data_IF_486847964107
#
_entry.id   IF_486847964107
#
_cell.length_a   1.000
_cell.length_b   1.000
_cell.length_c   1.000
_cell.angle_alpha   90.00
_cell.angle_beta   90.00
_cell.angle_gamma   90.00
#
_symmetry.space_group_name_H-M   'P 1'
#
loop_
_entity.id
_entity.type
_entity.pdbx_description
1 polymer ?
#
# COMPACT_ATOMS: atom_id res chain seq x y z
N UNK A 1 25.78 -0.11 26.94
CA UNK A 1 25.04 1.11 27.12
C UNK A 1 24.85 0.79 25.76
N UNK A 2 23.33 0.90 25.75
CA UNK A 2 21.99 0.39 24.75
C UNK A 2 22.27 2.37 23.77
N UNK A 3 23.14 1.81 22.37
CA UNK A 3 22.55 2.86 21.71
C UNK A 3 20.95 3.29 21.51
N UNK A 4 20.88 4.41 21.64
CA UNK A 4 19.20 4.58 20.93
C UNK A 4 19.00 4.78 19.61
N UNK A 5 18.59 4.00 19.04
CA UNK A 5 18.32 2.92 17.39
C UNK A 5 17.80 4.56 16.68
N UNK A 6 17.37 5.75 17.00
CA UNK A 6 16.99 6.34 16.53
C UNK A 6 16.25 7.16 17.24
N UNK A 7 16.68 9.16 16.90
CA UNK A 7 16.35 9.88 17.69
C UNK A 7 14.73 10.13 17.52
N UNK A 8 13.60 9.41 16.52
CA UNK A 8 12.82 9.81 15.86
C UNK A 8 11.65 8.68 16.88
N UNK A 9 12.07 7.67 17.51
CA UNK A 9 11.44 7.13 18.17
C UNK A 9 12.20 6.92 19.70
N UNK A 10 12.03 8.10 20.70
CA UNK A 10 12.58 7.33 22.04
C UNK A 10 11.49 6.24 22.91
N UNK A 11 12.59 5.86 23.95
CA UNK A 11 11.80 5.16 24.73
C UNK A 11 11.32 3.31 24.48
N UNK A 12 11.67 3.07 23.20
CA UNK A 12 11.30 1.92 22.75
C UNK A 12 11.95 0.74 24.00
N UNK A 13 10.81 -0.05 24.01
CA UNK A 13 11.04 -1.65 24.20
C UNK A 13 12.09 -2.32 24.42
N UNK A 14 12.85 -3.27 24.54
CA UNK A 14 13.58 -4.76 24.19
C UNK A 14 13.69 -4.93 23.06
N UNK A 15 14.29 -4.76 21.41
CA UNK A 15 13.13 -5.72 20.31
C UNK A 15 12.92 -7.20 20.78
N UNK A 16 11.70 -7.58 20.28
CA UNK A 16 11.27 -8.89 20.59
C UNK A 16 11.48 -9.52 18.80
N UNK A 17 12.34 -10.75 18.79
CA UNK A 17 12.15 -11.72 17.63
C UNK A 17 11.27 -12.59 18.00
N UNK A 18 10.50 -12.41 16.58
CA UNK A 18 9.48 -13.72 16.69
C UNK A 18 9.61 -14.39 15.23
N UNK A 19 9.08 -15.52 15.00
CA UNK A 19 8.97 -16.22 14.28
C UNK A 19 7.75 -16.91 13.89
N UNK A 20 7.44 -16.70 12.77
CA UNK A 20 6.33 -17.44 12.51
C UNK A 20 4.92 -16.95 12.99
N UNK A 21 4.77 -16.22 14.15
CA UNK A 21 3.65 -15.22 14.46
C UNK A 21 2.74 -13.80 14.48
N UNK A 22 1.98 -13.99 13.98
CA UNK A 22 0.80 -12.65 13.74
C UNK A 22 1.27 -12.04 14.50
N UNK A 23 1.70 -10.23 14.61
CA UNK A 23 1.63 -9.88 15.56
C UNK A 23 0.75 -8.28 15.36
N UNK A 24 -0.29 -8.51 16.44
CA UNK A 24 -1.15 -7.69 17.18
C UNK A 24 -0.71 -6.59 18.04
N UNK A 25 -0.56 -5.27 17.65
CA UNK A 25 -0.64 -4.44 18.96
C UNK A 25 -1.81 -3.24 18.55
N UNK A 26 -2.42 -3.11 19.22
CA UNK A 26 -3.60 -1.76 19.70
C UNK A 26 -2.90 -0.30 20.62
N UNK A 27 -2.02 -0.26 21.29
CA UNK A 27 -1.40 0.63 21.96
C UNK A 27 -0.01 0.48 22.38
N UNK A 28 0.88 1.63 22.75
CA UNK A 28 2.24 1.53 22.74
C UNK A 28 3.10 1.56 21.57
N UNK A 29 4.48 1.63 21.95
CA UNK A 29 5.36 1.31 20.70
C UNK A 29 5.90 -0.06 20.52
N UNK A 30 5.78 -0.69 19.26
CA UNK A 30 6.50 -1.57 18.59
C UNK A 30 7.52 -2.18 18.23
N UNK A 31 8.41 -2.84 18.68
CA UNK A 31 9.65 -3.25 18.16
C UNK A 31 9.67 -4.52 17.56
N UNK A 32 9.98 -4.47 16.30
CA UNK A 32 10.18 -5.49 15.30
C UNK A 32 11.97 -5.73 14.78
N UNK A 33 12.27 -6.66 15.20
CA UNK A 33 13.90 -7.15 14.71
C UNK A 33 14.23 -8.26 14.36
N UNK A 34 15.07 -8.37 13.50
CA UNK A 34 15.96 -9.95 13.17
C UNK A 34 14.56 -10.80 12.86
N UNK A 35 13.03 -10.80 12.55
CA UNK A 35 12.36 -11.18 12.31
C UNK A 35 12.13 -12.03 11.30
N UNK A 36 11.38 -13.28 11.05
CA UNK A 36 10.80 -14.29 9.99
C UNK A 36 9.61 -14.77 9.74
N UNK A 37 8.31 -14.20 8.82
CA UNK A 37 7.37 -14.34 8.74
C UNK A 37 6.98 -15.19 7.63
N UNK A 38 6.97 -16.48 7.74
CA UNK A 38 6.31 -17.37 7.02
C UNK A 38 4.94 -17.79 6.69
N UNK A 39 4.27 -17.80 5.42
CA UNK A 39 3.28 -18.35 5.00
C UNK A 39 1.75 -18.10 5.96
N UNK A 40 1.95 -16.90 6.53
CA UNK A 40 0.96 -16.58 7.79
C UNK A 40 0.46 -15.76 6.71
N UNK A 41 -1.26 -16.31 6.89
CA UNK A 41 -2.66 -16.11 6.57
C UNK A 41 -3.51 -15.07 7.18
N UNK A 42 -4.33 -13.94 7.37
CA UNK A 42 -4.85 -12.78 8.22
C UNK A 42 -6.57 -13.57 8.23
N UNK A 43 -6.88 -14.29 6.78
CA UNK A 43 -8.23 -14.52 6.80
C UNK A 43 -8.66 -13.62 5.88
N UNK A 44 -10.00 -13.86 5.12
CA UNK A 44 -10.86 -12.51 4.05
C UNK A 44 -11.05 -11.75 4.38
N UNK A 45 -10.94 -11.56 5.53
CA UNK A 45 -11.77 -10.14 6.31
C UNK A 45 -10.82 -9.21 6.70
N UNK A 46 -9.41 -9.63 6.76
CA UNK A 46 -8.15 -9.07 8.01
C UNK A 46 -7.31 -7.96 6.79
N UNK A 47 -6.89 -7.53 7.55
CA UNK A 47 -5.19 -6.74 7.03
C UNK A 47 -3.84 -7.67 7.45
N UNK A 48 -2.72 -7.22 7.10
CA UNK A 48 -1.51 -7.34 7.34
C UNK A 48 -1.36 -8.76 7.96
N UNK A 49 -1.05 -9.80 7.26
CA UNK A 49 -0.75 -11.09 7.35
C UNK A 49 0.10 -11.52 8.46
N UNK A 50 1.17 -10.92 8.75
CA UNK A 50 1.97 -11.03 9.76
C UNK A 50 2.12 -9.83 10.84
N UNK A 51 1.70 -8.59 10.19
CA UNK A 51 1.40 -7.16 10.81
C UNK A 51 0.31 -6.66 10.64
N UNK A 52 -0.18 -6.54 11.71
CA UNK A 52 -1.58 -5.62 11.44
C UNK A 52 -1.53 -4.86 13.46
N UNK A 53 -1.13 -3.59 12.78
CA UNK A 53 -1.11 -2.77 13.87
C UNK A 53 -2.56 -1.58 13.82
N UNK A 54 -3.15 -1.77 14.72
CA UNK A 54 -4.41 -0.15 14.54
C UNK A 54 -4.21 0.51 16.03
N UNK A 55 -4.63 1.63 15.40
CA UNK A 55 -4.91 2.26 16.72
C UNK A 55 -3.42 3.82 16.78
N UNK A 56 -3.49 4.49 17.46
CA UNK A 56 -2.43 5.27 18.13
C UNK A 56 -1.03 3.84 18.64
N UNK A 57 -0.65 3.44 17.58
CA UNK A 57 0.56 2.46 17.45
C UNK A 57 1.97 3.36 16.65
N UNK A 58 3.12 3.50 17.02
CA UNK A 58 4.19 4.09 16.01
C UNK A 58 5.24 2.23 16.19
N UNK A 59 5.53 1.62 15.07
CA UNK A 59 5.96 0.43 14.84
C UNK A 59 7.39 0.56 13.77
N UNK A 60 8.17 0.33 14.59
CA UNK A 60 9.26 -0.43 13.86
C UNK A 60 9.99 -1.00 13.42
N UNK A 61 10.22 -1.73 12.19
CA UNK A 61 10.92 -3.13 11.72
C UNK A 61 11.85 -2.66 10.71
N UNK A 62 12.14 -4.01 11.72
CA UNK A 62 14.37 -3.81 11.18
C UNK A 62 14.50 -4.96 10.83
N UNK A 63 15.54 -5.19 10.03
CA UNK A 63 16.15 -6.38 9.21
C UNK A 63 15.32 -8.15 9.41
N UNK A 64 13.93 -7.16 9.10
CA UNK A 64 12.99 -8.84 8.96
C UNK A 64 12.59 -9.46 7.44
N UNK A 65 12.41 -10.19 7.50
CA UNK A 65 11.70 -10.74 6.26
C UNK A 65 10.45 -11.31 6.32
N UNK A 66 9.80 -11.22 5.28
CA UNK A 66 8.28 -11.80 4.90
C UNK A 66 8.11 -12.45 3.83
N UNK A 67 7.88 -13.78 4.22
CA UNK A 67 7.52 -14.50 2.98
C UNK A 67 6.36 -15.40 2.93
N UNK A 68 5.44 -15.59 1.70
CA UNK A 68 4.20 -15.59 1.18
C UNK A 68 3.25 -15.18 2.44
N UNK A 69 3.21 -14.04 2.73
CA UNK A 69 2.18 -13.24 3.95
C UNK A 69 1.10 -12.77 3.23
N UNK A 70 0.44 -13.32 3.89
CA UNK A 70 -1.21 -13.13 2.92
C UNK A 70 -2.59 -12.26 4.08
N UNK A 71 -3.11 -11.15 3.59
CA UNK A 71 -4.26 -11.33 3.76
C UNK A 71 -6.10 -10.50 2.97
N UNK A 72 -6.65 -10.75 3.30
CA UNK A 72 -7.82 -10.37 2.03
C UNK A 72 -8.01 -9.48 1.83
N UNK A 73 -7.51 -8.19 3.12
CA UNK A 73 -8.32 -6.61 2.78
C UNK A 73 -7.16 -5.61 2.83
N UNK A 74 -5.72 -5.81 3.15
CA UNK A 74 -5.23 -4.86 3.04
C UNK A 74 -3.60 -4.94 3.44
N UNK A 75 -2.31 -4.89 2.83
CA UNK A 75 -1.53 -4.74 3.27
C UNK A 75 -1.14 -6.22 3.89
N UNK A 76 -0.91 -6.59 2.50
CA UNK A 76 -0.94 -8.97 2.44
C UNK A 76 0.36 -9.31 3.74
N UNK A 77 1.36 -8.44 4.05
CA UNK A 77 2.37 -8.87 5.06
C UNK A 77 2.08 -7.58 6.45
N UNK A 78 2.32 -6.59 5.56
CA UNK A 78 2.09 -5.28 7.02
C UNK A 78 0.84 -4.71 6.76
N UNK A 79 0.42 -3.96 7.88
CA UNK A 79 -1.02 -3.38 7.82
C UNK A 79 -0.67 -2.57 9.06
N UNK A 80 -0.50 -1.10 8.63
CA UNK A 80 -0.92 -0.01 10.19
C UNK A 80 -1.78 1.01 9.75
N UNK A 81 -2.54 1.08 10.16
CA UNK A 81 -3.86 2.03 10.63
C UNK A 81 -3.94 2.62 11.84
N UNK A 82 -3.93 3.77 11.85
CA UNK A 82 -4.11 4.40 13.24
C UNK A 82 -5.57 5.23 13.72
N UNK A 83 -6.76 4.70 13.08
CA UNK A 83 -7.85 5.12 13.45
C UNK A 83 -8.47 6.45 14.05
N UNK A 84 -7.71 7.35 13.21
CA UNK A 84 -7.91 8.88 13.70
C UNK A 84 -6.44 9.63 14.82
N UNK A 85 -5.40 8.85 15.00
CA UNK A 85 -4.41 9.36 16.07
C UNK A 85 -2.95 9.50 15.39
N UNK A 86 -2.56 9.59 16.31
CA UNK A 86 -0.97 9.91 15.63
C UNK A 86 -0.39 8.71 15.68
N UNK A 87 0.31 7.82 14.59
CA UNK A 87 0.96 6.69 14.37
C UNK A 87 2.41 6.88 13.59
N UNK A 88 3.21 6.13 13.67
CA UNK A 88 4.43 6.41 12.49
C UNK A 88 4.93 5.02 12.34
N UNK A 89 4.89 4.69 10.95
CA UNK A 89 5.96 3.01 10.22
C UNK A 89 7.17 3.73 9.98
N UNK A 90 8.37 2.90 10.62
CA UNK A 90 9.38 2.65 10.42
C UNK A 90 9.96 1.37 9.66
N UNK A 91 10.34 0.83 8.86
CA UNK A 91 11.23 -0.10 8.20
C UNK A 91 12.08 0.03 7.36
N UNK A 92 13.00 -0.42 8.04
CA UNK A 92 14.82 -0.59 7.20
C UNK A 92 14.94 -2.10 7.05
N UNK A 93 16.22 -2.32 6.22
CA UNK A 93 16.55 -3.82 6.00
C UNK A 93 15.48 -4.52 6.13
N UNK A 94 14.58 -4.52 5.13
CA UNK A 94 13.48 -5.78 5.25
C UNK A 94 13.52 -6.45 4.13
N UNK A 95 13.09 -7.74 3.59
CA UNK A 95 12.87 -8.18 2.31
C UNK A 95 11.57 -8.82 2.29
N UNK A 96 10.93 -8.79 1.43
CA UNK A 96 9.20 -9.01 1.12
C UNK A 96 9.26 -9.96 -0.16
N UNK A 97 8.82 -11.15 -0.44
CA UNK A 97 8.66 -12.26 -1.16
C UNK A 97 7.11 -12.62 -1.08
N UNK A 98 6.60 -12.95 -2.34
CA UNK A 98 5.55 -13.85 -2.22
C UNK A 98 3.99 -13.48 -1.18
N UNK A 99 3.91 -11.85 -0.87
CA UNK A 99 3.30 -11.35 -0.09
C UNK A 99 1.97 -10.26 -0.58
N UNK A 100 1.04 -11.18 -0.71
CA UNK A 100 -0.51 -10.02 -1.35
C UNK A 100 -1.15 -9.90 -0.65
N UNK A 101 -2.51 -9.22 -1.17
CA UNK A 101 -3.75 -9.03 -0.61
C UNK A 101 -4.60 -9.83 -1.74
N UNK A 102 -5.56 -10.39 -1.40
CA UNK A 102 -6.17 -11.35 -2.30
C UNK A 102 -7.67 -11.01 -2.70
N UNK A 103 -8.05 -9.63 -1.77
CA UNK A 103 -9.21 -8.80 -2.56
C UNK A 103 -8.63 -8.60 -4.03
N UNK A 104 -9.44 -8.85 -4.70
CA UNK A 104 -9.87 -8.34 -6.26
C UNK A 104 -11.25 -7.18 -6.36
N UNK A 105 -11.32 -6.85 -5.14
CA UNK A 105 -12.98 -5.99 -5.28
C UNK A 105 -12.50 -4.82 -5.66
N UNK A 106 -13.17 -4.46 -6.81
CA UNK A 106 -12.76 -3.17 -7.85
C UNK A 106 -13.41 -1.83 -6.75
N UNK A 107 -14.37 -2.53 -6.00
CA UNK A 107 -14.89 -1.11 -5.69
C UNK A 107 -14.57 -0.76 -3.96
N UNK A 108 -13.05 -1.26 -3.97
CA UNK A 108 -12.87 -1.36 -2.33
C UNK A 108 -11.75 -0.01 -2.21
N UNK A 109 -12.20 0.69 -1.33
CA UNK A 109 -11.91 1.96 -1.16
C UNK A 109 -10.15 1.86 -0.85
N UNK A 110 -9.71 3.19 -0.93
CA UNK A 110 -8.41 3.99 -1.74
C UNK A 110 -7.67 2.92 -0.07
N UNK A 111 -8.33 2.92 1.24
CA UNK A 111 -7.69 2.07 2.41
C UNK A 111 -7.29 1.03 2.31
N UNK A 112 -7.66 -0.05 1.51
CA UNK A 112 -7.45 -1.38 1.29
C UNK A 112 -6.82 -1.67 0.10
N UNK A 113 -5.19 -0.84 0.73
CA UNK A 113 -4.66 -1.14 -0.90
C UNK A 113 -3.10 -1.86 -0.17
N UNK A 114 -1.84 -2.31 -0.49
CA UNK A 114 -1.00 -2.77 -0.70
C UNK A 114 -1.16 -4.56 -0.53
N UNK A 115 -0.04 -4.98 -1.13
CA UNK A 115 0.14 -6.27 -1.44
C UNK A 115 1.28 -6.58 -0.03
N UNK A 116 2.95 -6.06 -0.82
CA UNK A 116 3.63 -6.31 0.79
C UNK A 116 3.24 -5.33 2.24
N UNK A 117 3.33 -3.88 1.99
CA UNK A 117 2.93 -2.86 2.90
C UNK A 117 1.56 -1.64 2.68
N UNK A 118 1.23 -1.46 3.67
CA UNK A 118 0.06 -0.61 3.81
C UNK A 118 0.18 0.53 5.17
N UNK A 119 0.19 1.75 4.66
CA UNK A 119 0.09 2.21 5.70
C UNK A 119 0.12 3.72 5.57
N UNK A 120 -1.55 4.00 6.90
CA UNK A 120 -2.51 4.98 6.89
C UNK A 120 -1.67 5.74 8.25
N UNK A 121 -1.79 7.29 7.72
CA UNK A 121 -1.48 8.30 8.47
C UNK A 121 -2.96 9.44 9.04
N UNK A 122 -2.80 10.16 10.34
CA UNK A 122 -4.12 11.04 9.87
C UNK A 122 -3.46 12.37 10.30
N UNK A 123 -1.81 12.54 10.07
CA UNK A 123 -1.26 13.61 10.84
C UNK A 123 -0.35 14.36 9.06
N UNK A 124 -0.14 14.96 8.46
CA UNK A 124 0.61 15.73 7.81
C UNK A 124 1.96 15.89 8.59
N UNK A 125 2.10 15.73 9.88
CA UNK A 125 3.41 15.66 10.69
C UNK A 125 4.22 14.31 10.67
N UNK A 126 3.43 13.20 10.35
CA UNK A 126 3.85 11.97 10.49
C UNK A 126 5.08 11.54 8.83
N UNK A 127 5.96 11.18 9.59
CA UNK A 127 6.76 10.69 8.55
C UNK A 127 6.79 9.11 8.75
N UNK A 128 6.19 8.15 7.57
CA UNK A 128 6.63 6.88 7.34
C UNK A 128 7.91 6.98 6.89
N UNK A 129 8.70 5.63 7.08
CA UNK A 129 9.55 5.49 6.22
C UNK A 129 10.00 3.68 5.63
N UNK A 130 10.42 3.85 4.65
CA UNK A 130 11.05 2.62 4.29
C UNK A 130 12.14 2.49 3.36
N UNK A 131 12.97 2.34 3.66
CA UNK A 131 14.30 2.11 3.46
C UNK A 131 15.20 1.11 3.68
N UNK A 132 16.31 0.91 2.50
CA UNK A 132 16.93 -0.53 2.72
C UNK A 132 15.86 -1.90 1.93
N UNK A 133 15.14 -1.47 1.67
CA UNK A 133 14.09 -3.12 1.51
C UNK A 133 14.47 -3.37 -0.21
N UNK A 134 14.08 -4.65 -0.13
CA UNK A 134 13.70 -5.48 -1.75
C UNK A 134 12.37 -6.15 -1.71
N UNK A 135 11.35 -6.01 -2.41
CA UNK A 135 10.15 -6.69 -2.90
C UNK A 135 10.36 -7.01 -3.84
N UNK A 136 9.79 -8.80 -3.87
CA UNK A 136 9.96 -9.22 -4.99
C UNK A 136 8.73 -10.24 -5.12
N UNK A 137 7.99 -10.09 -5.96
CA UNK A 137 6.96 -11.52 -6.74
C UNK A 137 6.14 -11.09 -5.78
N UNK A 138 5.52 -10.36 -5.51
CA UNK A 138 4.11 -9.95 -4.34
C UNK A 138 3.05 -11.15 -4.72
N UNK A 139 2.67 -10.97 -6.12
CA UNK A 139 1.68 -11.53 -6.07
C UNK A 139 2.43 -13.26 -6.95
N UNK A 140 1.61 -14.53 -6.96
CA UNK A 140 1.94 -14.99 -8.12
C UNK A 140 1.52 -14.59 -9.48
N UNK A 141 2.58 -15.18 -10.26
CA UNK A 141 2.69 -14.72 -12.07
C UNK A 141 0.90 -14.71 -12.09
N UNK A 142 0.46 -15.56 -12.12
CA UNK A 142 -1.23 -15.68 -12.77
C UNK A 142 -2.14 -14.53 -11.80
N UNK A 143 -1.90 -13.97 -11.14
CA UNK A 143 -2.73 -13.57 -10.39
C UNK A 143 -2.63 -11.84 -9.95
N UNK A 144 -3.42 -11.47 -10.87
CA UNK A 144 -3.57 -9.68 -10.94
C UNK A 144 -4.57 -9.34 -10.40
N UNK A 145 -3.78 -9.03 -8.78
CA UNK A 145 -4.62 -8.04 -7.69
C UNK A 145 -4.61 -7.05 -7.89
N UNK A 146 -5.45 -6.61 -7.74
CA UNK A 146 -6.10 -4.96 -7.59
C UNK A 146 -5.05 -3.54 -6.80
N UNK A 147 -4.11 -4.79 -6.32
CA UNK A 147 -3.73 -4.11 -5.56
C UNK A 147 -1.69 -3.67 -5.76
N UNK A 148 -1.32 -2.48 -4.57
CA UNK A 148 0.06 -1.89 -4.76
C UNK A 148 1.21 -2.62 -4.26
N UNK A 149 2.28 -3.04 -4.55
CA UNK A 149 3.24 -3.50 -3.43
C UNK A 149 3.24 -2.81 -2.13
N UNK A 150 3.36 -1.70 -2.62
CA UNK A 150 3.15 -0.50 -1.38
C UNK A 150 2.25 0.42 -1.73
N UNK A 151 1.06 0.80 -0.24
CA UNK A 151 0.53 1.94 -0.31
C UNK A 151 0.70 2.75 1.09
N UNK A 152 1.01 4.20 0.76
CA UNK A 152 0.94 4.77 1.76
C UNK A 152 -0.07 6.30 1.38
N UNK A 153 -1.17 6.53 2.63
CA UNK A 153 -2.21 7.35 2.23
C UNK A 153 -2.29 8.38 3.68
N UNK A 154 -1.76 9.57 3.19
CA UNK A 154 -1.89 10.73 3.94
C UNK A 154 -0.24 10.73 4.70
N UNK A 155 -0.28 11.81 5.17
CA UNK A 155 0.87 12.09 5.50
C UNK A 155 2.63 12.20 4.63
N UNK A 156 3.54 12.29 5.61
CA UNK A 156 4.92 12.07 4.37
C UNK A 156 5.50 10.70 4.71
N UNK A 157 5.99 10.18 3.35
CA UNK A 157 6.81 9.10 3.62
C UNK A 157 8.41 9.31 2.41
N UNK A 158 9.48 8.78 3.53
CA UNK A 158 10.79 8.31 2.94
C UNK A 158 10.88 7.41 2.55
N UNK A 159 11.31 7.04 0.94
CA UNK A 159 11.60 5.92 0.32
C UNK A 159 13.36 6.23 0.20
N UNK A 160 13.67 5.09 0.57
CA UNK A 160 14.61 5.11 -0.03
C UNK A 160 15.77 4.36 0.11
N UNK A 161 16.33 3.85 -1.25
CA UNK A 161 17.17 2.41 -1.03
C UNK A 161 16.61 1.47 -1.49
N UNK A 162 15.23 1.52 -2.14
CA UNK A 162 14.07 0.72 -2.52
C UNK A 162 14.16 -0.06 -3.80
N UNK A 163 13.94 -1.13 -4.09
CA UNK A 163 13.70 -2.49 -4.82
C UNK A 163 12.45 -3.35 -4.95
N UNK A 164 12.11 -2.87 -5.92
CA UNK A 164 10.16 -3.37 -6.37
C UNK A 164 10.90 -4.11 -7.46
N UNK A 165 10.67 -5.35 -7.67
CA UNK A 165 10.92 -6.69 -8.65
C UNK A 165 9.81 -7.35 -8.94
N UNK A 166 9.93 -7.95 -10.49
CA UNK A 166 9.08 -9.58 -10.81
C UNK A 166 7.77 -9.13 -10.02
N UNK A 167 7.06 -8.14 -10.04
CA UNK A 167 5.94 -7.50 -9.29
C UNK A 167 4.82 -7.99 -10.25
N UNK A 168 3.59 -8.60 -10.24
CA UNK A 168 2.22 -8.60 -10.74
C UNK A 168 1.57 -8.03 -10.49
N UNK A 169 0.79 -7.24 -10.75
CA UNK A 169 -0.58 -6.38 -10.18
C UNK A 169 -1.23 -5.85 -11.68
N UNK A 170 -2.81 -5.94 -11.30
CA UNK A 170 -3.53 -5.35 -12.06
C UNK A 170 -3.97 -3.96 -11.78
N UNK A 171 -3.39 -3.10 -10.53
CA UNK A 171 -3.78 -2.00 -11.22
C UNK A 171 -2.06 -1.25 -10.59
N UNK A 172 -1.33 -1.05 -10.28
CA UNK A 172 -0.23 -0.79 -9.94
C UNK A 172 0.93 -1.48 -9.66
N UNK A 173 2.60 -1.65 -10.20
CA UNK A 173 3.32 -2.30 -10.09
C UNK A 173 4.59 -1.98 -9.28
N UNK A 174 4.19 -1.11 -8.86
CA UNK A 174 5.49 0.02 -8.12
C UNK A 174 5.02 0.06 -6.55
N UNK A 175 4.22 1.53 -6.17
CA UNK A 175 3.66 2.47 -5.09
C UNK A 175 2.91 3.37 -5.18
N UNK A 176 1.90 3.33 -4.59
CA UNK A 176 0.77 4.99 -4.27
C UNK A 176 1.27 5.28 -3.27
N UNK A 177 1.30 6.61 -3.03
CA UNK A 177 1.60 7.38 -2.16
C UNK A 177 0.45 8.44 -2.42
N UNK A 178 -0.48 8.83 -1.48
CA UNK A 178 -1.20 10.33 -1.74
C UNK A 178 -1.04 11.06 0.13
N UNK A 179 -0.59 12.24 -0.66
CA UNK A 179 -0.03 12.97 0.99
C UNK A 179 1.38 13.46 0.57
N UNK A 180 2.51 13.53 1.16
CA UNK A 180 3.75 13.83 0.86
C UNK A 180 4.77 13.07 1.23
N UNK A 181 6.02 13.98 0.45
CA UNK A 181 7.52 13.34 0.40
C UNK A 181 8.26 14.11 1.26
N UNK A 182 8.91 13.25 1.95
CA UNK A 182 10.05 13.82 3.03
C UNK A 182 11.35 13.28 1.95
N UNK A 183 11.12 12.37 1.54
CA UNK A 183 12.84 12.17 0.62
C UNK A 183 12.58 11.14 -0.84
N UNK A 184 12.92 10.87 -1.63
CA UNK A 184 13.04 9.83 -2.45
C UNK A 184 14.22 10.07 -3.04
N UNK A 185 15.38 8.52 -2.94
CA UNK A 185 16.21 8.07 -3.24
C UNK A 185 16.09 6.76 -3.30
N UNK A 186 17.44 6.80 -4.85
CA UNK A 186 17.89 5.42 -4.92
C UNK A 186 16.59 3.92 -4.57
N UNK A 187 15.24 4.56 -5.99
CA UNK A 187 14.31 3.55 -6.01
C UNK A 187 14.54 3.09 -6.91
N UNK A 188 13.85 1.64 -6.98
CA UNK A 188 14.61 0.80 -8.59
C UNK A 188 12.93 -0.36 -8.66
N UNK A 189 12.32 -0.22 -9.87
CA UNK A 189 11.05 -0.75 -10.01
C UNK A 189 11.64 -1.72 -11.60
N UNK A 190 11.71 -3.06 -11.22
CA UNK A 190 12.20 -4.07 -12.15
C UNK A 190 11.40 -5.07 -12.80
N UNK A 191 11.10 -5.30 -13.98
CA UNK A 191 10.77 -6.20 -14.14
C UNK A 191 9.39 -6.68 -13.94
N UNK A 192 8.44 -5.21 -13.15
CA UNK A 192 7.34 -5.29 -12.79
C UNK A 192 6.31 -5.64 -14.47
N UNK A 193 5.28 -6.59 -14.27
CA UNK A 193 4.10 -6.61 -14.97
C UNK A 193 2.98 -5.64 -14.77
N UNK A 194 2.49 -4.82 -15.59
CA UNK A 194 1.08 -3.75 -15.10
C UNK A 194 -0.44 -4.37 -15.71
N UNK A 195 -1.19 -4.71 -15.47
CA UNK A 195 -2.18 -4.77 -16.17
C UNK A 195 -2.92 -3.46 -17.00
N UNK A 196 -3.59 -2.80 -16.08
CA UNK A 196 -5.06 -2.01 -16.23
C UNK A 196 -4.23 -0.40 -15.78
N UNK A 197 -3.29 0.11 -14.77
CA UNK A 197 -3.27 1.82 -14.62
C UNK A 197 -1.72 1.66 -14.53
N UNK A 198 -0.83 2.42 -13.54
CA UNK A 198 0.46 2.56 -13.74
C UNK A 198 1.62 1.94 -13.12
N UNK A 199 2.90 2.06 -13.41
CA UNK A 199 3.52 1.59 -11.90
C UNK A 199 3.63 2.74 -10.76
N UNK A 200 4.50 3.63 -11.29
CA UNK A 200 3.25 4.55 -10.16
C UNK A 200 2.88 5.78 -9.74
N UNK A 201 2.04 5.61 -8.58
CA UNK A 201 0.79 6.72 -8.63
C UNK A 201 0.88 7.54 -7.38
N UNK A 202 0.83 8.86 -8.14
CA UNK A 202 0.98 9.90 -6.82
C UNK A 202 0.02 10.67 -6.86
N UNK A 203 -0.90 10.93 -5.76
CA UNK A 203 -1.49 12.45 -5.24
C UNK A 203 -1.21 13.06 -4.10
N UNK A 204 -1.81 14.52 -4.70
CA UNK A 204 -1.34 15.44 -3.48
C UNK A 204 0.27 16.35 -2.96
N UNK A 205 1.06 15.24 -3.58
CA UNK A 205 2.25 15.25 -2.95
C UNK A 205 3.11 16.40 -3.26
N UNK A 206 4.22 17.07 -2.79
CA UNK A 206 5.01 17.60 -3.26
C UNK A 206 6.65 17.07 -2.39
N UNK A 207 7.68 16.78 -3.56
CA UNK A 207 8.47 16.08 -2.90
C UNK A 207 9.74 16.06 -4.44
N UNK A 208 10.91 15.59 -3.99
CA UNK A 208 12.29 15.66 -4.99
C UNK A 208 12.87 13.71 -5.44
N UNK A 209 12.48 13.20 -6.11
CA UNK A 209 13.21 11.89 -6.46
C UNK A 209 14.43 12.00 -6.79
N UNK A 210 15.53 11.56 -6.47
CA UNK A 210 16.46 11.94 -6.93
C UNK A 210 17.24 10.89 -8.02
N UNK A 211 17.01 9.35 -7.43
CA UNK A 211 17.36 8.61 -8.80
C UNK A 211 16.63 7.42 -8.37
N UNK A 212 15.69 7.18 -10.08
CA UNK A 212 14.70 6.69 -10.09
C UNK A 212 15.08 5.51 -11.48
N UNK A 213 15.04 4.00 -11.60
CA UNK A 213 15.27 3.40 -12.36
C UNK A 213 14.14 2.88 -12.78
N UNK A 214 13.06 2.70 -13.94
CA UNK A 214 12.42 1.77 -14.10
C UNK A 214 12.83 1.06 -15.19
N UNK A 215 13.07 -0.64 -14.92
CA UNK A 215 14.10 -1.39 -15.87
C UNK A 215 13.14 -2.66 -16.75
N UNK A 216 12.78 -2.74 -17.65
CA UNK A 216 12.22 -3.86 -18.24
C UNK A 216 10.37 -4.28 -18.07
N UNK A 217 9.68 -3.04 -17.55
CA UNK A 217 8.48 -2.94 -17.25
C UNK A 217 7.54 -3.28 -18.39
N UNK A 218 6.42 -4.17 -17.96
CA UNK A 218 5.74 -4.67 -19.10
C UNK A 218 4.26 -4.43 -19.07
N UNK A 219 3.81 -4.00 -19.65
CA UNK A 219 2.09 -3.69 -19.40
C UNK A 219 1.28 -5.37 -20.10
N UNK A 220 0.55 -6.40 -19.38
CA UNK A 220 -0.12 -7.10 -20.11
C UNK A 220 -0.82 -6.74 -21.59
N UNK A 221 -0.35 -7.55 -22.62
CA UNK A 221 -1.21 -7.25 -24.09
C UNK A 221 -2.09 -7.92 -23.63
N UNK A 222 -2.50 -8.80 -23.03
CA UNK A 222 -4.18 -9.97 -22.79
C UNK A 222 -5.25 -9.52 -22.24
N UNK A 223 -5.30 -8.14 -21.62
CA UNK A 223 -6.03 -7.69 -20.60
C UNK A 223 -7.35 -7.52 -21.53
N UNK A 224 -8.47 -7.93 -21.34
CA UNK A 224 -9.90 -7.39 -21.82
C UNK A 224 -10.47 -5.85 -21.83
N UNK A 225 -9.46 -5.52 -20.60
CA UNK A 225 -9.73 -3.19 -21.12
C UNK A 225 -9.18 -2.57 -21.63
N UNK A 226 -9.05 -2.07 -22.60
CA UNK A 226 -8.28 -1.29 -23.85
C UNK A 226 -8.26 -0.16 -23.31
N UNK A 227 -8.17 0.42 -21.71
CA UNK A 227 -8.34 1.63 -21.21
C UNK A 227 -6.26 1.37 -21.17
N UNK A 228 -5.56 2.49 -22.03
CA UNK A 228 -4.24 2.93 -22.48
C UNK A 228 -4.05 3.62 -20.88
N UNK A 229 -2.69 3.23 -19.77
CA UNK A 229 -2.28 3.77 -18.82
C UNK A 229 -1.13 3.96 -19.02
N UNK A 230 0.08 5.56 -18.78
CA UNK A 230 1.12 5.45 -18.78
C UNK A 230 1.67 4.75 -17.92
N UNK A 231 3.24 5.05 -17.74
CA UNK A 231 4.13 4.16 -16.31
C UNK A 231 3.74 4.80 -15.07
N UNK A 232 3.49 6.39 -15.51
CA UNK A 232 3.17 7.00 -14.36
C UNK A 232 1.81 7.97 -14.34
N UNK A 233 1.79 8.05 -13.33
CA UNK A 233 0.00 9.06 -12.85
C UNK A 233 0.09 9.61 -11.97
N UNK A 234 -0.05 10.73 -11.88
CA UNK A 234 0.04 12.27 -11.19
C UNK A 234 -1.21 12.88 -10.68
N UNK A 235 -1.68 12.94 -9.47
CA UNK A 235 -2.79 14.09 -9.44
C UNK A 235 -2.42 15.02 -7.86
N UNK A 236 -2.80 16.56 -8.62
CA UNK A 236 -2.40 17.31 -7.46
C UNK A 236 -0.92 17.67 -7.05
N UNK A 237 -0.09 17.18 -7.81
CA UNK A 237 1.37 17.03 -7.44
C UNK A 237 2.43 17.56 -7.98
N UNK A 238 3.52 18.03 -6.65
CA UNK A 238 4.78 19.38 -7.37
C UNK A 238 5.79 18.37 -7.24
N UNK A 239 6.34 17.97 -8.18
CA UNK A 239 7.51 16.78 -8.17
C UNK A 239 8.80 16.87 -9.24
N UNK A 240 9.79 16.69 -8.86
CA UNK A 240 10.81 16.80 -8.97
C UNK A 240 12.06 15.60 -9.04
N UNK A 241 11.88 15.15 -10.53
CA UNK A 241 13.16 14.14 -11.25
C UNK A 241 14.11 14.68 -11.47
N UNK A 242 15.43 14.34 -10.64
CA UNK A 242 16.80 14.59 -10.59
C UNK A 242 17.16 13.89 -11.91
N UNK A 243 16.75 12.51 -11.60
CA UNK A 243 17.77 11.37 -12.57
C UNK A 243 16.97 10.23 -12.83
N UNK A 244 16.14 10.28 -13.62
CA UNK A 244 15.16 8.91 -14.09
C UNK A 244 15.82 8.39 -15.16
N UNK A 245 15.97 6.86 -15.14
CA UNK A 245 16.10 5.71 -16.34
C UNK A 245 15.13 5.42 -16.31
N UNK A 246 14.34 5.36 -17.75
CA UNK A 246 13.24 4.25 -17.98
C UNK A 246 14.07 3.22 -19.42
N UNK A 247 14.33 2.25 -18.78
CA UNK A 247 15.12 0.97 -19.69
C UNK A 247 14.47 -0.03 -19.94
N UNK A 248 14.04 -0.45 -21.28
CA UNK A 248 13.43 -1.63 -22.01
C UNK A 248 12.04 -1.73 -21.71
N UNK A 249 11.04 -0.29 -21.35
CA UNK A 249 9.89 -0.47 -20.75
C UNK A 249 9.03 -0.32 -22.21
N UNK A 250 7.54 -1.05 -21.59
CA UNK A 250 6.66 -1.17 -22.83
C UNK A 250 5.26 -0.54 -22.11
N UNK A 251 4.56 0.32 -22.53
CA UNK A 251 3.31 0.48 -22.18
C UNK A 251 2.83 0.98 -23.62
N UNK A 252 1.32 0.28 -23.17
CA UNK A 252 -0.05 0.32 -24.61
C UNK A 252 0.13 1.92 -24.63
N UNK A 253 -0.01 3.01 -23.86
CA UNK A 253 0.01 4.37 -24.00
C UNK A 253 1.49 4.72 -24.33
N UNK A 254 2.12 5.30 -25.14
CA UNK A 254 3.21 5.97 -26.04
C UNK A 254 4.01 6.90 -24.62
N UNK A 255 2.71 7.73 -23.84
CA UNK A 255 3.04 8.68 -23.02
C UNK A 255 3.76 7.86 -21.73
N UNK A 256 4.75 7.98 -21.47
CA UNK A 256 5.62 8.16 -20.24
C UNK A 256 4.60 8.26 -19.20
N UNK A 257 4.27 9.35 -19.03
CA UNK A 257 2.94 10.00 -17.94
C UNK A 257 2.06 10.70 -18.14
N UNK A 258 1.65 10.39 -17.24
CA UNK A 258 -0.25 11.32 -17.37
C UNK A 258 -0.29 12.22 -16.16
N UNK A 259 -0.71 13.27 -16.31
CA UNK A 259 -1.24 14.08 -15.30
C UNK A 259 -2.56 14.16 -15.72
N UNK A 260 -3.16 13.75 -14.50
CA UNK A 260 -4.61 14.01 -14.37
C UNK A 260 -5.04 15.27 -13.81
N UNK A 261 -5.72 16.38 -14.46
CA UNK A 261 -5.80 17.82 -13.72
C UNK A 261 -7.25 18.00 -13.48
N UNK A 262 -8.18 16.93 -13.30
CA UNK A 262 -9.72 17.23 -13.11
C UNK A 262 -9.64 17.32 -11.60
N UNK A 263 -8.86 17.09 -10.76
CA UNK A 263 -8.63 17.45 -9.39
C UNK A 263 -7.50 18.72 -8.70
N UNK A 264 -7.26 19.14 -10.06
CA UNK A 264 -6.10 20.79 -9.83
C UNK A 264 -4.68 19.93 -10.28
N UNK A 265 -3.72 21.59 -10.27
CA UNK A 265 -2.88 21.79 -11.01
C UNK A 265 -2.03 20.73 -10.42
N UNK A 266 -0.68 20.21 -11.52
CA UNK A 266 0.31 19.26 -11.18
C UNK A 266 1.48 20.03 -11.64
N UNK A 267 2.58 19.97 -11.31
CA UNK A 267 4.10 20.67 -11.76
C UNK A 267 4.91 19.75 -11.54
N UNK A 268 5.29 18.78 -12.80
CA UNK A 268 6.43 18.17 -12.67
C UNK A 268 7.61 18.60 -13.80
N UNK A 269 8.56 18.18 -12.87
CA UNK A 269 10.50 18.88 -13.77
C UNK A 269 10.71 17.04 -13.90
N UNK A 270 11.39 17.60 -14.98
CA UNK A 270 12.77 16.37 -15.20
C UNK A 270 13.61 17.13 -15.26
N UNK A 271 14.80 16.96 -14.19
CA UNK A 271 16.35 17.38 -14.37
C UNK A 271 17.28 16.93 -15.85
N UNK A 272 17.12 15.49 -15.40
CA UNK A 272 17.98 14.02 -15.99
C UNK A 272 17.25 13.13 -16.17
N UNK A 273 16.95 12.82 -17.66
CA UNK A 273 16.17 11.87 -18.32
C UNK A 273 16.56 11.18 -18.80
N UNK A 274 16.86 9.73 -19.12
CA UNK A 274 16.90 8.76 -19.95
C UNK A 274 15.50 7.78 -20.40
N UNK A 275 14.92 8.09 -21.66
CA UNK A 275 14.09 6.94 -21.71
C UNK A 275 14.55 6.35 -23.11
N UNK A 276 14.21 4.84 -23.03
CA UNK A 276 14.47 4.06 -24.02
C UNK A 276 13.29 3.77 -24.60
N UNK A 277 12.90 3.78 -26.46
CA UNK A 277 12.53 3.31 -27.15
C UNK A 277 11.62 4.48 -27.54
N UNK A 278 10.03 4.20 -27.97
CA UNK A 278 8.86 5.09 -27.68
C UNK A 278 8.35 5.55 -27.10
N UNK A 279 8.55 5.27 -25.76
CA UNK A 279 7.93 6.16 -24.53
C UNK A 279 8.26 7.38 -24.84
N UNK A 280 7.15 8.82 -24.64
CA UNK A 280 7.47 10.15 -24.36
C UNK A 280 7.30 10.78 -23.32
N UNK A 281 7.74 11.71 -23.33
CA UNK A 281 7.85 12.75 -22.34
C UNK A 281 7.14 13.82 -22.06
N UNK A 282 5.90 14.00 -23.04
CA UNK A 282 4.84 14.85 -24.23
C UNK A 282 4.40 15.65 -22.86
N UNK A 283 4.50 16.99 -22.90
CA UNK A 283 3.73 18.18 -21.89
C UNK A 283 4.47 18.27 -21.04
N UNK A 284 5.78 18.28 -20.68
CA UNK A 284 6.37 18.61 -19.11
C UNK A 284 7.81 18.89 -19.75
N UNK A 285 8.79 19.93 -18.66
CA UNK A 285 9.81 20.36 -19.05
C UNK A 285 11.05 19.00 -18.59
N UNK A 286 11.61 18.46 -20.05
CA UNK A 286 12.71 17.99 -19.72
C UNK A 286 14.40 19.14 -20.13
N UNK A 287 14.78 19.10 -18.82
CA UNK A 287 16.19 20.31 -19.14
C UNK A 287 17.27 19.38 -19.89
N UNK A 288 17.75 18.18 -19.51
CA UNK A 288 18.26 17.76 -20.17
C UNK A 288 18.33 15.87 -20.42
N UNK A 289 17.77 15.88 -21.86
CA UNK A 289 17.40 14.66 -22.04
C UNK A 289 19.19 13.38 -22.45
N UNK A 290 18.65 12.77 -21.93
CA UNK A 290 20.12 12.09 -22.75
C UNK A 290 19.49 10.35 -23.60
N UNK A 291 20.87 10.72 -24.69
CA UNK A 291 20.39 9.59 -25.84
C UNK A 291 20.91 8.47 -24.71
N UNK A 292 21.51 8.03 -23.54
CA UNK A 292 22.68 6.93 -22.98
C UNK A 292 22.11 6.57 -21.97
N UNK A 293 21.70 5.78 -21.03
CA UNK A 293 21.27 5.61 -19.97
C UNK A 293 22.59 6.17 -18.86
N UNK A 294 21.77 6.80 -17.37
CA UNK A 294 22.28 7.48 -16.93
C UNK A 294 22.97 6.34 -16.07
N UNK A 295 24.40 6.54 -15.97
CA UNK A 295 25.37 5.65 -14.79
C UNK A 295 25.12 5.99 -13.58
N UNK A 296 23.33 5.58 -12.92
CA UNK A 296 23.48 5.97 -11.73
C UNK A 296 24.12 4.22 -10.88
N UNK A 297 25.40 4.89 -9.69
CA UNK A 297 25.42 3.97 -8.96
C UNK A 297 24.05 3.64 -8.17
N UNK A 298 23.28 2.39 -8.57
CA UNK A 298 22.14 1.49 -7.61
C UNK A 298 23.04 0.49 -6.78
N UNK A 299 24.31 0.91 -5.60
CA UNK A 299 25.13 0.05 -4.64
C UNK A 299 24.27 -0.08 -3.83
N UNK A 300 22.57 -0.70 -3.60
CA UNK A 300 21.36 -1.05 -3.17
C UNK A 300 21.82 -1.88 -1.55
N UNK A 301 23.24 -2.94 -1.86
CA UNK A 301 23.85 -3.50 -1.18
C UNK A 301 25.18 -4.35 -1.48
N UNK A 302 26.07 -3.62 -0.81
CA UNK A 302 27.57 -4.30 -0.95
C UNK A 302 27.58 -5.52 -0.24
N UNK A 303 27.57 -6.32 -0.80
CA UNK A 303 27.76 -8.00 -0.21
C UNK A 303 28.86 -8.53 0.89
N UNK A 304 29.44 -7.03 0.82
CA UNK A 304 30.74 -6.71 2.13
C UNK A 304 30.10 -6.66 3.75
N UNK A 305 29.15 -5.45 3.36
CA UNK A 305 28.37 -5.22 4.36
C UNK A 305 27.25 -6.51 5.10
N UNK A 306 26.40 -6.89 4.21
CA UNK A 306 25.67 -8.13 4.79
C UNK A 306 26.47 -9.11 5.54
N UNK A 307 27.74 -9.46 4.93
CA UNK A 307 29.05 -10.35 5.95
C UNK A 307 29.17 -9.54 6.93
N UNK A 308 29.42 -8.18 7.25
CA UNK A 308 30.25 -7.70 8.48
C UNK A 308 29.14 -7.37 9.33
N UNK A 309 28.03 -6.92 9.15
CA UNK A 309 26.54 -6.82 10.19
C UNK A 309 26.43 -8.02 10.40
N UNK A 310 26.45 -9.81 9.73
CA UNK A 310 26.47 -10.65 10.30
C UNK A 310 27.45 -11.21 11.30
N UNK A 311 28.59 -11.00 11.18
CA UNK A 311 29.30 -10.93 11.57
C UNK A 311 29.11 -10.42 13.33
N UNK A 312 28.77 -8.94 13.23
CA UNK A 312 28.72 -8.68 14.51
C UNK A 312 27.51 -9.08 15.70
N UNK A 313 26.60 -9.57 14.88
CA UNK A 313 25.44 -9.91 15.60
C UNK A 313 25.48 -11.15 16.44
N UNK A 314 26.74 -12.34 15.44
CA UNK A 314 27.07 -13.38 16.61
C UNK A 314 28.04 -13.13 17.56
N UNK A 315 28.76 -11.97 17.40
CA UNK A 315 29.68 -11.62 19.15
C UNK A 315 28.94 -10.94 19.97
N UNK A 316 27.05 -10.83 20.16
CA UNK A 316 26.40 -10.39 21.08
C UNK A 316 25.84 -11.35 21.89
N UNK A 317 25.73 -12.57 21.18
CA UNK A 317 24.81 -13.80 21.76
C UNK A 317 25.69 -14.84 22.52
N UNK A 318 26.75 -14.51 23.02
CA UNK A 318 27.27 -15.46 24.31
C UNK A 318 27.29 -14.68 25.25
N UNK A 319 26.63 -15.21 26.22
CA UNK A 319 26.64 -14.64 27.45
C UNK A 319 28.26 -15.02 28.07
N UNK A 320 29.04 -14.25 29.06
CA UNK A 320 30.21 -15.04 29.92
C UNK A 320 29.79 -15.79 30.60
N UNK A 321 30.05 -17.28 30.54
CA UNK A 321 29.87 -18.23 31.07
C UNK A 321 30.61 -18.39 32.94
N UNK A 322 30.05 -17.19 33.29
CA UNK A 322 30.70 -17.15 34.58
C UNK A 322 29.99 -18.34 35.36
N UNK A 323 30.58 -19.30 36.12
CA UNK A 323 30.12 -20.55 37.20
C UNK A 323 30.24 -19.94 38.01
N UNK A 324 29.05 -19.90 39.14
CA UNK A 324 29.43 -19.96 40.44
C UNK A 324 29.16 -21.23 40.91
N UNK A 325 30.79 -21.70 42.28
CA UNK A 325 30.79 -22.62 42.46
C UNK A 325 29.55 -22.95 44.01
N UNK A 326 29.40 -24.52 43.63
CA UNK A 326 28.27 -24.56 45.03
C UNK A 326 28.95 -24.72 46.47
N UNK A 327 27.81 -24.30 47.49
CA UNK A 327 27.91 -25.46 48.80
C UNK A 327 26.71 -25.05 49.36
N UNK A 328 26.38 -25.93 49.74
CA UNK A 328 24.28 -26.11 50.16
C UNK A 328 24.23 -25.82 51.76
N UNK A 329 22.94 -25.72 52.26
CA UNK A 329 22.41 -25.68 53.58
C UNK A 329 20.77 -25.90 53.36
N UNK A 330 20.30 -27.19 53.90
CA UNK A 330 19.01 -27.43 54.89
C UNK A 330 17.92 -27.33 54.45
N UNK A 331 16.83 -28.19 53.66
CA UNK A 331 15.98 -28.35 53.84
C UNK A 331 15.03 -28.46 55.45
N UNK A 332 14.17 -27.97 56.03
CA UNK A 332 12.80 -29.24 56.65
C UNK A 332 11.26 -28.36 55.72
N UNK A 333 10.41 -28.96 54.64
CA UNK A 333 9.76 -30.42 55.27
C UNK A 333 8.52 -29.81 55.08
N UNK A 334 7.22 -30.55 54.77
CA UNK A 334 5.82 -30.52 55.07
C UNK A 334 4.73 -29.85 54.36
N UNK A 335 4.05 -29.86 53.36
CA UNK A 335 2.91 -30.40 53.63
C UNK A 335 1.78 -29.37 52.66
N UNK A 336 0.41 -29.80 52.62
CA UNK A 336 -0.31 -29.07 51.27
C UNK A 336 -1.27 -28.81 51.91
N UNK A 337 -2.29 -27.73 51.37
CA UNK A 337 -3.74 -26.95 51.04
C UNK A 337 -4.18 -26.82 49.67
N UNK A 338 -5.05 -27.61 49.49
CA UNK A 338 -6.32 -27.14 48.48
C UNK A 338 -6.81 -26.42 48.31
N UNK A 339 -6.54 -25.89 46.80
CA UNK A 339 -8.34 -25.17 46.95
C UNK A 339 -8.20 -24.87 45.22
N UNK A 340 -8.66 -25.76 44.03
CA UNK A 340 -9.19 -24.96 42.74
C UNK A 340 -10.50 -24.36 43.16
N UNK A 341 -11.29 -23.87 41.67
CA UNK A 341 -12.50 -23.66 41.16
C UNK A 341 -13.00 -21.95 41.79
N UNK A 342 -12.67 -20.90 41.15
CA UNK A 342 -13.62 -20.04 40.97
C UNK A 342 -13.18 -19.30 39.92
N UNK A 343 -12.55 -19.34 38.47
CA UNK A 343 -12.83 -18.01 37.81
C UNK A 343 -13.69 -18.57 36.61
N UNK A 344 -14.40 -19.24 36.21
CA UNK A 344 -15.06 -19.35 35.24
C UNK A 344 -16.14 -19.26 34.45
N UNK A 345 -17.03 -18.21 36.03
CA UNK A 345 -18.38 -17.35 35.79
C UNK A 345 -18.09 -16.32 35.29
N UNK A 346 -17.01 -15.41 35.03
CA UNK A 346 -16.76 -14.21 34.85
C UNK A 346 -16.51 -14.11 33.34
N UNK A 347 -16.10 -15.01 32.77
CA UNK A 347 -16.00 -15.44 31.17
C UNK A 347 -16.96 -15.24 30.49
N UNK A 348 -18.47 -16.17 31.10
CA UNK A 348 -19.33 -16.24 30.42
C UNK A 348 -20.20 -15.11 30.34
N UNK A 349 -20.57 -14.31 31.31
CA UNK A 349 -21.03 -12.83 31.35
C UNK A 349 -20.47 -12.07 29.95
N UNK A 350 -19.33 -11.81 29.89
CA UNK A 350 -18.89 -10.51 28.60
C UNK A 350 -19.35 -11.53 27.38
N UNK A 351 -19.00 -12.85 27.44
CA UNK A 351 -19.56 -12.78 25.59
C UNK A 351 -21.08 -12.72 25.60
N UNK A 352 -22.09 -12.82 26.42
CA UNK A 352 -23.82 -12.71 26.00
C UNK A 352 -23.74 -11.10 25.97
N UNK A 353 -23.09 -10.03 26.93
CA UNK A 353 -23.19 -8.88 26.65
C UNK A 353 -22.82 -8.07 25.08
N UNK A 354 -21.63 -8.39 24.89
CA UNK A 354 -20.90 -8.22 23.54
C UNK A 354 -22.02 -8.66 22.26
N UNK A 355 -22.60 -10.16 22.36
CA UNK A 355 -23.40 -10.33 21.50
C UNK A 355 -24.69 -9.81 21.40
N UNK A 356 -25.61 -8.72 22.65
CA UNK A 356 -26.24 -8.61 22.45
C UNK A 356 -26.57 -6.70 21.78
N UNK A 357 -25.30 -6.47 22.47
CA UNK A 357 -25.27 -4.85 21.55
C UNK A 357 -24.90 -5.24 20.03
N UNK A 358 -24.05 -6.23 19.44
CA UNK A 358 -24.13 -6.35 18.32
C UNK A 358 -25.44 -6.97 17.30
N UNK A 359 -26.72 -7.44 18.15
CA UNK A 359 -27.97 -7.32 17.36
C UNK A 359 -28.44 -5.97 17.49
N UNK A 360 -28.68 -5.62 18.38
CA UNK A 360 -29.42 -3.91 18.41
C UNK A 360 -28.62 -3.08 17.36
N UNK A 361 -27.54 -2.80 17.22
CA UNK A 361 -26.68 -2.28 16.08
C UNK A 361 -26.86 -2.22 14.68
N UNK A 362 -27.59 -3.73 14.50
CA UNK A 362 -27.55 -4.20 13.30
C UNK A 362 -29.01 -4.05 12.96
N UNK A 363 -30.03 -4.09 13.54
CA UNK A 363 -31.65 -3.74 13.70
C UNK A 363 -31.11 -2.22 13.51
N UNK A 364 -30.62 -1.53 14.03
CA UNK A 364 -30.58 0.00 14.38
C UNK A 364 -29.95 0.64 12.29
N UNK A 365 -28.66 -0.30 12.06
CA UNK A 365 -28.47 0.20 10.73
C UNK A 365 -29.02 -0.31 9.61
N UNK A 366 -30.18 -1.69 9.88
CA UNK A 366 -31.22 -2.13 8.94
C UNK A 366 -32.22 -0.83 8.99
N UNK A 367 -33.07 -0.74 9.92
CA UNK A 367 -33.43 0.55 9.73
C UNK A 367 -32.99 1.62 9.02
N UNK A 368 -31.92 2.31 9.20
CA UNK A 368 -31.01 3.51 8.53
C UNK A 368 -31.45 2.92 7.10
N UNK A 369 -30.88 1.94 6.47
CA UNK A 369 -31.09 1.73 4.95
C UNK A 369 -32.50 2.05 4.75
N UNK A 370 -33.34 1.53 5.11
CA UNK A 370 -34.51 1.52 4.98
C UNK A 370 -35.54 2.73 4.36
N UNK A 371 -35.16 3.90 5.31
CA UNK A 371 -35.47 4.98 5.39
C UNK A 371 -34.63 5.79 4.69
N UNK A 372 -33.40 5.63 4.28
CA UNK A 372 -32.68 5.83 2.63
C UNK A 372 -33.42 5.16 2.10
N UNK A 373 -33.84 4.21 1.66
CA UNK A 373 -34.14 3.22 0.48
C UNK A 373 -35.76 4.28 0.16
N UNK A 374 -36.39 4.52 1.03
CA UNK A 374 -37.75 5.25 1.10
C UNK A 374 -37.27 6.79 0.60
N UNK A 375 -36.43 7.41 1.50
CA UNK A 375 -35.76 8.99 0.85
C UNK A 375 -35.82 8.48 -0.59
N UNK A 376 -34.55 7.90 -1.44
CA UNK A 376 -34.53 7.84 -2.75
C UNK A 376 -35.89 7.39 -3.62
N UNK A 377 -36.71 6.57 -3.06
CA UNK A 377 -38.55 5.93 -3.96
C UNK A 377 -38.76 7.16 -3.94
N UNK A 378 -38.93 8.08 -2.59
CA UNK A 378 -39.77 9.24 -2.43
C UNK A 378 -39.11 10.90 -3.50
N UNK A 379 -38.21 10.40 -3.65
CA UNK A 379 -37.33 11.40 -4.30
C UNK A 379 -37.37 11.68 -5.66
N UNK A 380 -37.50 9.89 -6.50
CA UNK A 380 -37.56 9.83 -7.83
C UNK A 380 -39.23 10.02 -8.10
N UNK A 381 -39.98 9.39 -7.67
CA UNK A 381 -41.39 9.53 -7.45
C UNK A 381 -42.06 11.35 -8.00
N UNK A 382 -41.24 12.68 -7.24
CA UNK A 382 -41.79 13.72 -7.27
C UNK A 382 -41.13 14.19 -8.57
N UNK A 383 -39.99 13.43 -9.17
CA UNK A 383 -39.75 14.53 -10.81
C UNK A 383 -39.73 13.64 -11.84
N UNK A 384 -40.74 12.88 -12.21
CA UNK A 384 -41.16 12.07 -12.79
C UNK A 384 -42.73 12.59 -13.51
N UNK A 385 -43.20 13.91 -12.99
CA UNK A 385 -44.59 14.60 -13.90
C UNK A 385 -43.98 15.88 -14.06
N UNK A 386 -43.64 15.93 -15.10
CA UNK A 386 -43.53 17.64 -15.54
C UNK A 386 -42.76 17.24 -16.99
N UNK A 387 -44.12 17.14 -18.19
CA UNK A 387 -43.41 17.86 -19.67
C UNK A 387 -43.97 17.60 -20.61
N UNK A 388 -45.26 17.14 -20.93
CA UNK A 388 -46.11 16.83 -22.42
C UNK A 388 -47.04 17.96 -22.08
N UNK A 389 -46.75 19.23 -22.72
CA UNK A 389 -47.64 19.62 -23.44
C UNK A 389 -46.92 21.21 -24.16
N UNK A 390 -47.21 22.05 -24.96
CA UNK A 390 -47.18 23.15 -25.20
C UNK A 390 -45.92 23.54 -26.30
N UNK A 391 -45.93 22.79 -27.22
CA UNK A 391 -45.39 23.74 -28.40
C UNK A 391 -46.22 24.00 -29.67
N UNK A 392 -47.10 25.40 -29.89
CA UNK A 392 -48.11 26.04 -30.51
C UNK A 392 -47.53 27.71 -30.81
N UNK A 393 -46.92 27.51 -32.26
CA UNK A 393 -46.74 28.73 -32.76
C UNK A 393 -46.05 28.04 -34.20
N UNK A 394 -45.99 28.51 -35.50
CA UNK A 394 -47.32 29.08 -36.00
C UNK A 394 -46.80 29.76 -37.14
N UNK A 395 -46.10 29.58 -38.33
CA UNK A 395 -46.12 30.51 -39.04
C UNK A 395 -45.97 29.35 -41.05
N UNK A 396 -47.02 30.12 -41.65
CA UNK A 396 -47.44 29.83 -42.98
C UNK A 396 -46.59 29.61 -43.70
N UNK A 397 -47.07 28.51 -45.02
CA UNK A 397 -46.08 28.34 -46.15
C UNK A 397 -46.80 27.19 -47.00
N UNK A 398 -47.64 27.12 -47.40
CA UNK A 398 -48.61 27.55 -49.04
C UNK A 398 -48.14 26.08 -49.99
N UNK A 399 -49.79 25.15 -49.99
CA UNK A 399 -49.85 23.67 -50.68
C UNK A 399 -48.57 23.94 -52.50
N UNK A 400 -48.84 22.10 -52.70
CA UNK A 400 -48.78 22.42 -53.85
C UNK A 400 -47.52 20.87 -53.53
N UNK A 401 -47.80 19.90 -54.68
CA UNK A 401 -48.99 19.28 -54.96
C UNK A 401 -48.27 17.65 -55.72
N UNK A 402 -49.10 17.02 -55.76
CA UNK A 402 -49.32 15.11 -56.44
C UNK A 402 -47.61 14.58 -56.96
N UNK A 403 -47.50 13.39 -56.45
CA UNK A 403 -46.80 12.46 -57.85
C UNK A 403 -46.11 11.79 -57.22
N UNK A 404 -46.20 10.46 -56.50
CA UNK A 404 -45.81 9.07 -57.42
C UNK A 404 -44.46 8.83 -57.91
N UNK A 405 -44.31 7.33 -57.49
CA UNK A 405 -43.12 6.24 -58.47
C UNK A 405 -41.80 6.02 -57.93
N UNK A 406 -41.56 5.65 -56.91
CA UNK A 406 -41.29 3.92 -57.62
C UNK A 406 -39.46 4.05 -57.31
N UNK A 407 -38.58 3.15 -56.37
CA UNK A 407 -38.60 1.69 -56.61
C UNK A 407 -37.10 1.31 -57.13
N UNK A 408 -36.30 1.01 -56.22
CA UNK A 408 -34.92 -0.17 -56.61
C UNK A 408 -33.77 0.71 -57.64
N UNK A 409 -32.80 0.21 -56.98
CA UNK A 409 -31.46 -0.33 -57.87
C UNK A 409 -30.77 -1.08 -56.36
N UNK A 410 -30.81 -2.23 -56.36
CA UNK A 410 -29.86 -3.55 -56.03
C UNK A 410 -29.35 -2.86 -54.41
#
# INVERSE_FOLDING_TARGET
MVKEFSDYFPGLSQPFSICNSTVNATAGNVYVAASEFSLLNAGETSSGGAINIINSVRIAITLSKFTGCMSGRAGGAIFVDPLGKDNGLYIEKCIGSLCYTYSSDPDVSFYHQGQWAMAITNSDSCINTITYCSIEQCAPYNYFTNQRPIAAVNGHIDLNNLNISNCVSAYCGGFYVDGGFDKVSNVILANCIVEKYALIEVKNCTGKFHNVLLLGIQHNTDATIIESYPLLIIFQSNLIFDFLNVVNCTSKDPSLLRVDTQDGDSTILFNNSYVQGDLSIEGFTSHYPYSLPLVIDFNLFNEEQRQSEKLDYLHYTTPPTTIPSASPSSTPDATPSSSDEQDDNKAKKNKVMIAIISVAGFIVLAAIIVAVVIAIIRYRGTHYNVKTSDYADGTEGKAGDEGFLTQDNL
#
